data_IF_071430691905
#
_entry.id   IF_071430691905
#
_cell.length_a   1.000
_cell.length_b   1.000
_cell.length_c   1.000
_cell.angle_alpha   90.00
_cell.angle_beta   90.00
_cell.angle_gamma   90.00
#
_symmetry.space_group_name_H-M   'P 1'
#
loop_
_entity.id
_entity.type
_entity.pdbx_description
1 polymer ?
#
# COMPACT_ATOMS: atom_id res chain seq x y z
N UNK A 1 -11.68 13.86 31.22
CA UNK A 1 -13.27 13.45 30.52
C UNK A 1 -12.33 14.07 29.16
N UNK A 2 -12.18 12.55 28.59
CA UNK A 2 -11.23 12.79 27.01
C UNK A 2 -12.61 12.81 26.31
N UNK A 3 -12.59 13.95 25.22
CA UNK A 3 -13.66 14.29 24.26
C UNK A 3 -13.38 13.10 22.93
N UNK A 4 -13.82 11.85 23.10
CA UNK A 4 -14.06 10.65 22.33
C UNK A 4 -14.41 11.22 20.38
N UNK A 5 -13.82 12.19 19.86
CA UNK A 5 -13.75 12.93 18.91
C UNK A 5 -13.52 11.44 18.27
N UNK A 6 -14.23 10.67 17.51
CA UNK A 6 -13.88 9.96 16.38
C UNK A 6 -13.29 10.24 15.39
N UNK A 7 -12.47 9.97 15.46
CA UNK A 7 -10.96 10.63 14.19
C UNK A 7 -11.24 9.61 13.25
N UNK A 8 -11.30 9.65 12.59
CA UNK A 8 -11.62 8.46 10.92
C UNK A 8 -10.09 8.97 10.28
N UNK A 9 -9.23 7.67 10.70
CA UNK A 9 -7.62 7.59 9.72
C UNK A 9 -7.74 6.65 8.85
N UNK A 10 -7.04 7.15 7.62
CA UNK A 10 -7.39 5.74 6.89
C UNK A 10 -5.88 5.57 6.50
N UNK A 11 -5.62 4.53 7.53
CA UNK A 11 -4.25 4.36 7.75
C UNK A 11 -3.53 2.73 6.54
N UNK A 12 -5.06 2.11 6.44
CA UNK A 12 -4.93 0.76 5.51
C UNK A 12 -4.26 1.29 4.10
N UNK A 13 -4.00 0.73 3.32
CA UNK A 13 -3.45 0.90 2.14
C UNK A 13 -3.60 -0.12 1.03
N UNK A 14 -4.02 -0.24 -0.27
CA UNK A 14 -3.21 -1.37 -1.24
C UNK A 14 -2.53 -0.63 -2.01
N UNK A 15 -1.06 -1.34 -2.26
CA UNK A 15 0.18 -1.17 -2.97
C UNK A 15 0.10 -2.46 -3.94
N UNK A 16 -0.05 -2.07 -5.34
CA UNK A 16 0.10 -2.86 -6.77
C UNK A 16 1.12 -2.30 -7.79
N UNK A 17 1.52 -3.26 -8.33
CA UNK A 17 2.82 -2.83 -9.40
C UNK A 17 2.02 -2.10 -10.38
N UNK A 18 2.31 -1.07 -11.28
CA UNK A 18 1.99 -1.04 -12.65
C UNK A 18 0.97 -1.65 -13.55
N UNK A 19 1.55 -3.26 -13.50
CA UNK A 19 1.30 -4.43 -14.13
C UNK A 19 -0.12 -4.34 -13.79
N UNK A 20 -0.49 -4.79 -12.44
CA UNK A 20 -1.63 -5.24 -11.81
C UNK A 20 -2.55 -4.10 -11.96
N UNK A 21 -2.12 -2.54 -11.90
CA UNK A 21 -3.31 -1.46 -11.83
C UNK A 21 -4.12 -1.94 -13.12
N UNK A 22 -3.83 -2.10 -14.28
CA UNK A 22 -4.37 -2.47 -14.97
C UNK A 22 -6.15 -3.44 -14.90
N UNK A 23 -5.59 -4.53 -13.90
CA UNK A 23 -6.46 -5.30 -13.40
C UNK A 23 -7.08 -5.42 -12.91
N UNK A 24 -7.12 -3.98 -11.90
CA UNK A 24 -7.85 -3.85 -11.10
C UNK A 24 -9.17 -2.97 -11.32
N UNK A 25 -10.33 -3.95 -10.98
CA UNK A 25 -11.87 -3.35 -11.51
C UNK A 25 -12.76 -2.50 -10.60
N UNK A 26 -12.52 -2.65 -9.53
CA UNK A 26 -13.23 -2.45 -8.01
C UNK A 26 -12.55 -2.24 -6.83
N UNK A 27 -12.12 -1.17 -6.63
CA UNK A 27 -11.68 -0.73 -5.19
C UNK A 27 -12.53 -0.01 -4.21
N UNK A 28 -12.88 -0.30 -3.11
CA UNK A 28 -14.00 0.19 -2.22
C UNK A 28 -13.74 -0.06 -0.57
N UNK A 29 -13.79 0.33 -0.16
CA UNK A 29 -14.61 0.13 1.54
C UNK A 29 -15.87 -0.48 1.64
N UNK A 30 -16.10 -1.58 1.85
CA UNK A 30 -18.15 -1.96 1.92
C UNK A 30 -18.12 -1.13 3.11
N UNK A 31 -19.43 -1.04 3.15
CA UNK A 31 -20.49 -0.11 4.40
C UNK A 31 -20.81 -0.96 5.22
N UNK A 32 -20.43 -2.61 5.41
CA UNK A 32 -20.47 -3.36 6.58
C UNK A 32 -19.72 -3.45 7.82
N UNK A 33 -20.16 -3.42 9.02
CA UNK A 33 -19.21 -3.63 9.95
C UNK A 33 -17.95 -4.75 10.07
N UNK A 34 -17.11 -3.83 10.61
CA UNK A 34 -15.88 -4.80 10.60
C UNK A 34 -16.01 -5.56 12.16
N UNK A 35 -15.30 -6.31 12.11
CA UNK A 35 -14.92 -7.19 13.59
C UNK A 35 -14.29 -6.44 14.62
N UNK A 36 -13.43 -5.21 13.57
CA UNK A 36 -11.94 -4.54 14.09
C UNK A 36 -12.67 -3.09 14.29
N UNK A 37 -11.58 -2.34 14.76
CA UNK A 37 -11.06 -0.72 15.02
C UNK A 37 -10.79 -0.59 13.63
N UNK A 38 -10.35 -1.08 12.83
CA UNK A 38 -10.11 -0.40 11.27
C UNK A 38 -11.32 -1.05 10.56
N UNK A 39 -11.52 0.09 9.35
CA UNK A 39 -12.68 -0.53 8.19
C UNK A 39 -11.39 -1.43 7.41
N UNK A 40 -12.53 -2.33 6.42
CA UNK A 40 -12.23 -3.09 5.63
C UNK A 40 -12.26 -2.26 3.92
N UNK A 41 -10.57 -2.70 3.80
CA UNK A 41 -10.47 -2.70 2.37
C UNK A 41 -10.83 -3.74 1.21
N UNK A 42 -11.78 -3.86 0.18
CA UNK A 42 -12.31 -4.66 -0.59
C UNK A 42 -11.84 -4.39 -1.88
N UNK A 43 -11.11 -5.23 -2.93
CA UNK A 43 -10.67 -5.05 -4.44
C UNK A 43 -11.16 -6.49 -5.62
N UNK A 44 -11.56 -6.01 -6.50
CA UNK A 44 -11.56 -6.99 -7.89
C UNK A 44 -10.76 -6.97 -8.42
N UNK A 45 -9.91 -8.25 -8.91
CA UNK A 45 -8.92 -7.99 -10.17
C UNK A 45 -9.74 -8.94 -11.27
N UNK A 46 -9.95 -8.14 -12.41
CA UNK A 46 -10.01 -9.19 -13.45
C UNK A 46 -8.86 -9.71 -14.12
N UNK A 47 -9.09 -10.69 -13.86
CA UNK A 47 -7.95 -11.63 -14.16
C UNK A 47 -8.61 -12.31 -15.57
N UNK A 48 -7.62 -12.69 -16.63
CA UNK A 48 -7.77 -12.66 -18.34
C UNK A 48 -8.22 -14.51 -17.73
N UNK A 49 -9.21 -14.89 -18.59
CA UNK A 49 -8.96 -16.41 -18.59
C UNK A 49 -7.55 -17.31 -19.42
N UNK A 50 -7.26 -16.37 -20.48
CA UNK A 50 -5.74 -16.47 -21.00
C UNK A 50 -4.71 -15.98 -19.99
N UNK A 51 -4.29 -15.72 -18.58
CA UNK A 51 -3.92 -15.77 -17.94
C UNK A 51 -3.60 -16.76 -16.73
N UNK A 52 -4.64 -18.18 -17.21
CA UNK A 52 -4.69 -19.03 -16.37
C UNK A 52 -3.51 -19.97 -16.82
N UNK A 53 -2.81 -19.44 -17.65
CA UNK A 53 -1.04 -20.25 -17.94
C UNK A 53 -0.54 -19.81 -16.76
N UNK A 54 -0.53 -19.70 -15.46
CA UNK A 54 0.41 -20.01 -14.10
C UNK A 54 1.44 -21.09 -14.33
N UNK A 55 2.49 -20.83 -15.52
CA UNK A 55 3.76 -21.42 -15.62
C UNK A 55 4.43 -21.65 -14.27
N UNK A 56 4.09 -22.13 -13.48
CA UNK A 56 4.07 -22.54 -12.03
C UNK A 56 5.98 -22.70 -12.06
N UNK A 57 6.72 -22.81 -12.76
CA UNK A 57 8.21 -22.48 -12.53
C UNK A 57 9.14 -21.55 -12.96
N UNK A 58 8.60 -20.26 -13.84
CA UNK A 58 9.47 -19.18 -13.62
C UNK A 58 9.40 -17.89 -13.37
N UNK A 59 8.44 -17.55 -12.38
CA UNK A 59 7.91 -15.73 -11.87
C UNK A 59 8.47 -16.28 -10.14
N UNK A 60 8.27 -17.48 -9.39
CA UNK A 60 8.30 -17.38 -7.80
C UNK A 60 9.50 -16.60 -7.35
N UNK A 61 10.60 -16.20 -8.73
CA UNK A 61 11.62 -15.45 -8.33
C UNK A 61 11.67 -13.74 -8.91
N UNK A 62 10.44 -13.51 -9.08
CA UNK A 62 10.57 -11.86 -9.82
C UNK A 62 10.22 -10.74 -8.69
N UNK A 63 9.47 -11.23 -7.62
CA UNK A 63 8.74 -10.39 -5.89
C UNK A 63 9.37 -11.84 -5.06
N UNK A 64 10.95 -11.76 -4.91
CA UNK A 64 11.78 -12.44 -3.79
C UNK A 64 11.55 -11.63 -2.65
N UNK A 65 11.58 -11.09 -1.37
CA UNK A 65 11.96 -10.65 -0.76
C UNK A 65 13.39 -10.70 -0.36
N UNK A 66 13.86 -12.53 -0.32
CA UNK A 66 15.00 -12.50 0.19
C UNK A 66 15.94 -11.75 -0.89
N UNK A 67 15.75 -11.52 -2.39
CA UNK A 67 16.27 -11.27 -3.43
C UNK A 67 16.23 -9.52 -3.31
N UNK A 68 15.46 -8.64 -2.59
CA UNK A 68 14.90 -7.48 -2.71
C UNK A 68 16.56 -6.50 -2.17
N UNK A 69 16.40 -5.60 -2.73
CA UNK A 69 17.50 -4.59 -2.73
C UNK A 69 17.46 -3.93 -1.75
N UNK A 70 17.24 -4.29 -0.29
CA UNK A 70 16.89 -4.00 1.00
C UNK A 70 17.72 -2.39 1.25
N UNK A 71 19.09 -2.20 0.78
CA UNK A 71 19.57 -0.94 0.53
C UNK A 71 18.80 -0.05 -0.28
N UNK A 72 18.65 -0.36 -0.71
CA UNK A 72 18.30 0.80 -2.30
C UNK A 72 16.77 1.08 -1.66
N UNK A 73 15.88 -0.08 -1.35
CA UNK A 73 14.63 0.49 -0.34
C UNK A 73 14.82 1.80 0.69
N UNK A 74 15.69 1.41 1.93
CA UNK A 74 15.93 1.90 2.92
C UNK A 74 16.62 3.46 2.41
N UNK A 75 17.66 3.67 1.18
CA UNK A 75 18.24 4.90 0.52
C UNK A 75 17.14 6.03 0.36
N UNK A 76 16.08 5.33 -0.24
CA UNK A 76 15.33 6.07 -0.34
C UNK A 76 14.24 6.64 0.37
N UNK A 77 14.01 5.67 1.59
CA UNK A 77 12.89 6.10 2.63
C UNK A 77 13.65 7.02 3.84
N UNK A 78 15.06 7.13 4.11
CA UNK A 78 15.99 7.82 4.20
C UNK A 78 15.82 9.26 4.17
N UNK A 79 16.35 9.57 2.45
CA UNK A 79 15.77 10.54 1.61
C UNK A 79 14.51 11.11 2.00
N UNK A 80 13.34 10.24 2.29
CA UNK A 80 11.89 11.09 2.31
C UNK A 80 11.77 11.17 3.58
N UNK A 81 12.27 10.96 4.30
CA UNK A 81 12.36 11.31 5.82
C UNK A 81 13.52 12.61 5.88
N UNK A 82 14.19 12.76 5.44
CA UNK A 82 15.08 14.24 5.68
C UNK A 82 14.58 15.22 4.97
N UNK A 83 13.59 14.73 3.59
CA UNK A 83 12.92 15.86 2.95
C UNK A 83 11.59 16.44 3.97
N UNK A 84 10.66 15.36 4.23
CA UNK A 84 9.94 16.12 5.76
C UNK A 84 10.53 16.66 6.71
N UNK A 85 11.56 16.46 7.28
CA UNK A 85 12.24 17.17 8.53
C UNK A 85 12.35 18.12 7.96
N UNK A 86 12.95 18.51 6.61
CA UNK A 86 13.58 19.91 6.23
C UNK A 86 12.67 20.81 6.04
N UNK A 87 11.28 20.04 5.57
CA UNK A 87 9.93 20.27 5.24
C UNK A 87 9.62 21.39 6.76
N UNK A 88 9.10 19.98 7.35
CA UNK A 88 8.79 21.01 9.24
C UNK A 88 10.00 21.91 9.54
N UNK A 89 11.40 21.86 9.24
CA UNK A 89 11.69 22.82 9.98
C UNK A 89 11.47 24.61 9.50
N UNK A 90 11.25 24.47 8.11
CA UNK A 90 10.67 25.61 7.33
C UNK A 90 9.25 25.89 7.55
N UNK A 91 8.89 25.04 8.16
CA UNK A 91 7.06 25.56 8.66
C UNK A 91 7.16 25.94 10.00
N UNK A 92 8.19 25.77 11.22
CA UNK A 92 8.37 26.37 12.23
C UNK A 92 8.53 27.74 12.58
N UNK A 93 9.52 27.82 11.74
CA UNK A 93 10.34 29.43 12.03
C UNK A 93 9.76 30.96 10.96
N UNK A 94 8.47 30.67 10.61
CA UNK A 94 7.46 31.55 9.94
C UNK A 94 6.43 31.87 10.69
#
# INVERSE_FOLDING_TARGET
MFSAGQGISYIDITAVGTDVLRLLDRWFIPDYDSLSDHRMISFELKIPSSARTCDCSAETNLFNTKRANWNMFYSHCSKAENAVLGSLNNCILT
#
